data_IF_449845636074
#
_entry.id   IF_449845636074
#
_cell.length_a   1.000
_cell.length_b   1.000
_cell.length_c   1.000
_cell.angle_alpha   90.00
_cell.angle_beta   90.00
_cell.angle_gamma   90.00
#
_symmetry.space_group_name_H-M   'P 1'
#
loop_
_entity.id
_entity.type
_entity.pdbx_description
1 polymer ?
#
# COMPACT_ATOMS: atom_id res chain seq x y z
N UNK A 1 13.93 -10.74 -9.96
CA UNK A 1 12.90 -11.09 -10.07
C UNK A 1 12.33 -11.72 -11.66
N UNK A 2 12.76 -12.52 -12.41
CA UNK A 2 11.93 -12.99 -13.51
C UNK A 2 10.52 -13.52 -13.65
N UNK A 3 9.71 -12.94 -12.43
CA UNK A 3 8.75 -13.54 -12.44
C UNK A 3 7.42 -12.65 -12.74
N UNK A 4 7.33 -11.29 -13.06
CA UNK A 4 6.45 -10.09 -13.10
C UNK A 4 6.11 -10.38 -14.57
N UNK A 5 4.87 -10.96 -14.74
CA UNK A 5 4.04 -11.17 -16.14
C UNK A 5 2.81 -10.17 -15.98
N UNK A 6 2.07 -9.56 -16.95
CA UNK A 6 0.52 -8.96 -17.53
C UNK A 6 -0.19 -9.51 -16.43
N UNK A 7 -0.31 -10.99 -16.59
CA UNK A 7 -1.65 -11.94 -16.12
C UNK A 7 -1.45 -11.75 -14.23
N UNK A 8 0.21 -11.55 -13.22
CA UNK A 8 0.24 -11.44 -12.68
C UNK A 8 -0.41 -9.81 -12.05
N UNK A 9 -0.17 -9.18 -13.28
CA UNK A 9 -0.37 -7.85 -12.23
C UNK A 9 -2.06 -7.84 -12.59
N UNK A 10 -2.31 -8.31 -13.60
CA UNK A 10 -4.18 -8.01 -13.33
C UNK A 10 -4.83 -9.23 -12.26
N UNK A 11 -4.17 -10.19 -11.85
CA UNK A 11 -4.45 -11.12 -10.62
C UNK A 11 -4.99 -9.99 -9.31
N UNK A 12 -3.07 -9.59 -9.39
CA UNK A 12 -3.42 -8.50 -7.88
C UNK A 12 -4.26 -7.12 -8.00
N UNK A 13 -4.90 -6.71 -9.13
CA UNK A 13 -5.32 -5.87 -9.48
C UNK A 13 -7.09 -6.50 -8.82
N UNK A 14 -7.36 -7.53 -9.45
CA UNK A 14 -8.82 -8.44 -8.92
C UNK A 14 -8.73 -8.59 -7.49
N UNK A 15 -7.63 -9.65 -7.04
CA UNK A 15 -7.26 -9.69 -5.50
C UNK A 15 -7.48 -8.38 -4.97
N UNK A 16 -6.92 -7.27 -5.02
CA UNK A 16 -7.55 -5.96 -4.73
C UNK A 16 -8.30 -5.61 -4.38
N UNK A 17 -8.85 -5.63 -5.50
CA UNK A 17 -10.47 -4.96 -5.84
C UNK A 17 -11.45 -5.86 -4.77
N UNK A 18 -11.54 -7.61 -4.27
CA UNK A 18 -11.66 -8.11 -3.70
C UNK A 18 -11.82 -8.06 -2.30
N UNK A 19 -10.56 -7.97 -1.66
CA UNK A 19 -10.04 -7.18 -0.64
C UNK A 19 -10.66 -5.86 -0.21
N UNK A 20 -10.74 -5.28 -1.23
CA UNK A 20 -11.10 -3.61 -0.93
C UNK A 20 -12.67 -3.87 -0.54
N UNK A 21 -13.64 -4.44 -1.52
CA UNK A 21 -14.81 -4.62 -1.27
C UNK A 21 -15.21 -5.54 -0.18
N UNK A 22 -14.35 -6.20 0.81
CA UNK A 22 -14.72 -7.01 1.52
C UNK A 22 -14.20 -6.04 3.09
N UNK A 23 -13.33 -4.84 3.26
CA UNK A 23 -12.66 -4.41 3.59
C UNK A 23 -13.91 -3.13 4.03
N UNK A 24 -14.46 -2.63 2.86
CA UNK A 24 -15.49 -1.53 3.10
C UNK A 24 -16.94 -1.97 3.74
N UNK A 25 -17.24 -3.27 3.94
CA UNK A 25 -18.56 -3.55 4.23
C UNK A 25 -18.11 -3.26 5.73
N UNK A 26 -16.99 -3.33 6.61
CA UNK A 26 -17.10 -2.85 7.80
C UNK A 26 -17.24 -1.63 7.93
N UNK A 27 -17.01 -0.44 6.81
CA UNK A 27 -16.99 0.61 7.35
C UNK A 27 -18.14 1.66 7.36
N UNK A 28 -18.38 2.88 8.35
CA UNK A 28 -19.52 3.53 7.65
C UNK A 28 -19.41 3.99 6.04
N UNK A 29 -20.37 4.07 5.82
CA UNK A 29 -21.05 4.72 4.12
C UNK A 29 -20.00 6.26 4.66
N UNK A 30 -19.08 6.39 3.38
CA UNK A 30 -18.10 7.45 2.47
C UNK A 30 -17.01 8.00 3.37
N UNK A 31 -16.56 6.60 4.41
CA UNK A 31 -15.22 6.54 4.61
C UNK A 31 -14.12 6.44 3.84
N UNK A 32 -13.44 7.07 3.85
CA UNK A 32 -11.92 6.12 2.81
C UNK A 32 -11.59 5.21 3.88
N UNK A 33 -11.35 4.17 2.62
CA UNK A 33 -10.57 2.69 3.20
C UNK A 33 -9.14 3.11 3.93
N UNK A 34 -8.66 3.06 5.36
CA UNK A 34 -7.11 3.22 5.64
C UNK A 34 -6.10 1.66 5.43
N UNK A 35 -5.08 1.71 5.39
CA UNK A 35 -4.27 0.59 5.42
C UNK A 35 -4.62 -0.58 6.59
N UNK A 36 -5.07 0.01 7.80
CA UNK A 36 -5.29 -0.81 8.81
C UNK A 36 -6.78 -1.21 8.88
N UNK A 37 -7.83 -0.49 7.84
CA UNK A 37 -8.44 -1.29 7.93
C UNK A 37 -9.51 -2.48 6.81
N UNK A 38 -7.93 -2.69 6.20
CA UNK A 38 -8.17 -3.80 5.16
C UNK A 38 -8.59 -4.88 5.70
N UNK A 39 -9.33 -5.50 5.09
CA UNK A 39 -9.81 -7.00 5.65
C UNK A 39 -8.86 -7.90 5.97
N UNK A 40 -8.68 -8.37 6.85
CA UNK A 40 -7.95 -8.98 8.58
C UNK A 40 -7.59 -10.64 7.25
N UNK A 41 -8.14 -10.86 6.15
CA UNK A 41 -7.89 -12.20 5.75
C UNK A 41 -8.32 -12.26 4.42
N UNK A 42 -7.37 -12.76 3.55
CA UNK A 42 -8.22 -12.48 2.13
C UNK A 42 -7.38 -14.39 1.42
N UNK A 43 -7.91 -14.37 0.16
CA UNK A 43 -7.62 -15.81 -0.42
C UNK A 43 -6.86 -15.45 -1.52
N UNK A 44 -5.86 -16.08 -1.76
CA UNK A 44 -5.17 -16.11 -2.94
C UNK A 44 -4.72 -17.82 -3.59
N UNK A 45 -5.40 -17.76 -4.52
CA UNK A 45 -6.07 -19.52 -5.14
C UNK A 45 -6.36 -20.47 -3.76
N UNK A 46 -5.60 -21.43 -3.43
CA UNK A 46 -6.15 -21.91 -2.50
C UNK A 46 -5.62 -21.79 -0.69
N UNK A 47 -5.48 -20.65 -0.87
CA UNK A 47 -4.31 -20.05 0.49
C UNK A 47 -5.01 -19.36 1.22
N UNK A 48 -5.00 -19.30 2.23
CA UNK A 48 -5.83 -17.91 3.11
C UNK A 48 -4.54 -17.52 3.77
N UNK A 49 -4.15 -16.05 3.55
CA UNK A 49 -3.47 -14.80 4.18
C UNK A 49 -3.88 -14.24 5.08
N UNK A 50 -3.49 -13.66 6.16
CA UNK A 50 -3.55 -12.38 6.75
C UNK A 50 -2.43 -11.19 6.33
N UNK A 51 -3.01 -10.17 6.12
CA UNK A 51 -1.77 -8.81 6.33
C UNK A 51 -1.69 -8.49 7.58
N UNK A 52 -0.41 -8.32 7.78
CA UNK A 52 0.32 -8.02 9.36
C UNK A 52 0.72 -6.42 9.41
N UNK A 53 -0.02 -5.30 9.01
CA UNK A 53 -0.02 -3.76 9.35
C UNK A 53 0.21 -2.88 10.41
N UNK A 54 1.75 -2.87 9.72
CA UNK A 54 2.12 -1.47 10.84
C UNK A 54 2.22 -0.55 10.61
N UNK A 55 1.16 0.50 10.67
CA UNK A 55 1.10 2.08 10.21
C UNK A 55 1.96 2.91 10.75
N UNK A 56 2.22 4.39 9.77
CA UNK A 56 2.87 5.33 10.29
C UNK A 56 4.52 4.99 10.60
N UNK A 57 5.12 4.00 10.18
CA UNK A 57 6.06 3.47 10.32
C UNK A 57 7.50 4.50 10.20
N UNK A 58 6.89 4.85 9.37
CA UNK A 58 7.96 6.83 8.60
C UNK A 58 7.42 7.74 8.41
N UNK A 59 7.06 8.92 8.84
CA UNK A 59 6.72 9.93 8.67
C UNK A 59 7.44 11.38 7.91
N UNK A 60 7.13 11.81 7.00
CA UNK A 60 7.76 12.44 5.96
C UNK A 60 7.10 13.53 5.87
N UNK A 61 7.38 14.07 4.31
CA UNK A 61 6.73 15.20 3.05
C UNK A 61 7.42 14.87 1.82
N UNK A 62 6.92 14.90 1.08
CA UNK A 62 7.42 14.33 -0.22
C UNK A 62 8.29 15.21 -0.77
N UNK A 63 8.45 16.84 -0.31
CA UNK A 63 8.98 17.50 0.08
C UNK A 63 9.10 18.36 0.84
N UNK A 64 9.75 18.83 1.72
CA UNK A 64 10.59 19.60 2.69
C UNK A 64 11.68 20.71 2.63
N UNK A 65 11.03 21.60 3.31
CA UNK A 65 12.18 22.94 3.40
C UNK A 65 12.48 23.14 5.07
N UNK A 66 11.79 22.22 5.78
CA UNK A 66 12.43 22.07 7.02
C UNK A 66 13.37 21.12 7.46
N UNK A 67 13.95 21.80 8.38
CA UNK A 67 15.31 20.56 8.74
C UNK A 67 14.78 20.24 9.70
N UNK A 68 15.30 18.39 9.89
CA UNK A 68 14.93 17.41 10.12
C UNK A 68 13.34 16.83 9.87
N UNK A 69 12.69 17.40 8.96
CA UNK A 69 11.67 16.86 8.30
C UNK A 69 11.93 16.12 6.93
N UNK A 70 12.05 14.63 7.33
CA UNK A 70 12.33 13.62 5.65
C UNK A 70 11.81 14.01 4.85
N UNK A 71 12.54 14.16 3.48
CA UNK A 71 11.86 13.91 1.81
C UNK A 71 11.86 12.85 1.77
N UNK A 72 10.79 12.25 0.59
CA UNK A 72 10.39 10.99 0.45
C UNK A 72 11.88 9.80 0.01
N UNK A 73 13.01 10.28 -0.59
CA UNK A 73 14.14 9.65 -0.96
C UNK A 73 14.77 9.12 0.59
N UNK A 74 15.45 10.30 1.23
CA UNK A 74 16.05 9.70 2.72
C UNK A 74 14.80 9.17 3.48
N UNK A 75 13.45 9.02 3.74
CA UNK A 75 12.93 8.21 4.22
C UNK A 75 13.33 7.06 3.93
N UNK A 76 13.04 6.23 2.38
CA UNK A 76 12.95 4.98 1.62
C UNK A 76 14.27 4.80 2.00
N UNK A 77 14.89 5.52 2.21
CA UNK A 77 16.67 4.95 2.11
C UNK A 77 16.69 4.68 3.31
N UNK A 78 16.34 5.23 4.59
CA UNK A 78 16.26 5.04 5.83
C UNK A 78 15.70 3.37 5.86
N UNK A 79 14.22 3.60 5.42
CA UNK A 79 13.15 2.29 6.09
C UNK A 79 13.88 1.12 5.14
N UNK A 80 14.45 1.01 4.28
CA UNK A 80 14.83 -0.09 3.41
C UNK A 80 16.48 -0.22 3.76
N UNK A 81 16.78 0.25 4.66
CA UNK A 81 17.73 -0.89 6.12
C UNK A 81 17.59 -2.01 6.95
N UNK A 82 16.40 -1.86 7.35
CA UNK A 82 15.30 -2.82 8.13
C UNK A 82 14.07 -3.62 7.48
N UNK A 83 13.69 -2.87 6.66
CA UNK A 83 12.52 -3.73 5.76
C UNK A 83 12.96 -3.88 4.05
N UNK A 84 12.02 -4.97 3.47
CA UNK A 84 11.99 -4.77 2.35
C UNK A 84 10.74 -4.39 1.23
N UNK A 85 9.75 -4.25 1.89
CA UNK A 85 8.54 -3.79 1.48
C UNK A 85 7.65 -2.69 2.16
N UNK A 86 7.33 -1.57 1.72
CA UNK A 86 6.17 -0.80 2.53
C UNK A 86 5.08 -0.45 0.96
N UNK A 87 4.08 0.21 1.76
CA UNK A 87 3.19 0.96 1.28
C UNK A 87 3.33 2.68 1.43
N UNK A 88 3.34 3.33 0.71
CA UNK A 88 3.31 4.27 0.63
C UNK A 88 1.94 4.98 0.54
N UNK A 89 1.39 6.01 1.88
CA UNK A 89 0.16 7.03 1.47
C UNK A 89 0.86 8.13 1.77
N UNK A 90 -0.08 8.62 0.96
CA UNK A 90 0.01 10.20 0.22
C UNK A 90 -0.73 10.95 -0.74
N UNK A 91 -0.35 11.93 -1.44
CA UNK A 91 -0.73 12.12 -3.02
C UNK A 91 -0.80 10.58 -3.71
N UNK A 92 -0.22 9.70 -3.60
CA UNK A 92 -0.47 8.60 -4.26
C UNK A 92 0.02 7.00 -3.22
N UNK A 93 -1.16 6.30 -3.24
CA UNK A 93 -1.22 5.04 -2.56
C UNK A 93 -0.46 4.19 -3.41
N UNK A 94 1.14 3.45 -3.33
CA UNK A 94 1.42 2.75 -4.02
C UNK A 94 2.44 2.19 -3.17
N UNK A 95 2.77 0.49 -3.74
CA UNK A 95 3.22 -0.36 -2.89
C UNK A 95 4.83 -0.21 -3.24
N UNK A 96 6.13 0.11 -2.56
CA UNK A 96 7.53 -0.26 -2.64
C UNK A 96 7.65 -1.21 -2.26
N UNK A 97 8.86 -1.93 -3.03
CA UNK A 97 9.77 -3.21 -2.62
C UNK A 97 11.35 -3.14 -3.30
N UNK A 98 12.09 -3.36 -2.09
CA UNK A 98 13.50 -4.15 -2.59
C UNK A 98 13.80 -5.82 -2.61
N UNK A 99 14.17 -6.26 -3.78
CA UNK A 99 14.18 -7.53 -4.48
C UNK A 99 15.28 -7.65 -5.64
N UNK A 100 16.10 -8.56 -5.13
CA UNK A 100 17.82 -8.68 -6.01
C UNK A 100 18.60 -7.69 -6.05
N UNK A 101 18.61 -6.71 -5.47
CA UNK A 101 19.51 -5.41 -5.95
C UNK A 101 19.00 -4.39 -6.59
N UNK A 102 17.22 -4.68 -6.76
CA UNK A 102 16.23 -3.71 -7.36
C UNK A 102 15.20 -3.19 -6.65
N UNK A 103 14.95 -2.19 -7.04
CA UNK A 103 14.16 -1.17 -6.33
C UNK A 103 12.39 -1.39 -7.44
N UNK A 104 11.19 -2.15 -6.85
CA UNK A 104 10.12 -2.08 -7.55
C UNK A 104 9.12 -1.13 -6.70
N UNK A 105 8.52 -0.75 -8.22
CA UNK A 105 6.98 0.23 -7.83
C UNK A 105 5.78 -0.34 -8.57
N UNK A 106 4.86 -0.50 -7.85
CA UNK A 106 3.86 -0.93 -8.00
C UNK A 106 2.49 0.15 -7.98
N UNK A 107 2.12 0.67 -8.93
CA UNK A 107 1.20 1.66 -9.28
C UNK A 107 -0.05 1.52 -10.39
N UNK A 108 -1.28 1.23 -9.34
CA UNK A 108 -2.53 0.68 -9.57
C UNK A 108 -3.03 1.76 -10.49
N UNK A 109 -2.77 2.87 -10.61
CA UNK A 109 -3.87 3.81 -11.54
C UNK A 109 -3.12 3.83 -12.92
N UNK A 110 -3.94 4.80 -14.24
CA UNK A 110 -3.66 4.54 -15.44
C UNK A 110 -2.12 5.22 -15.45
N UNK A 111 -1.52 4.63 -16.00
CA UNK A 111 0.11 4.98 -16.36
C UNK A 111 0.43 5.00 -17.76
N UNK A 112 1.13 5.62 -18.36
CA UNK A 112 1.34 5.11 -20.11
C UNK A 112 2.58 3.88 -19.68
N UNK A 113 3.17 4.17 -20.99
CA UNK A 113 3.96 3.00 -21.54
C UNK A 113 5.45 3.08 -20.35
N UNK A 114 5.28 4.40 -20.20
CA UNK A 114 6.80 4.68 -19.13
C UNK A 114 6.38 4.80 -17.85
N UNK A 115 5.17 4.41 -17.59
CA UNK A 115 5.06 4.34 -15.87
C UNK A 115 4.46 5.89 -15.66
N UNK A 116 4.42 6.48 -16.33
CA UNK A 116 4.21 8.16 -16.24
C UNK A 116 2.79 8.39 -16.49
N UNK A 117 1.92 9.40 -15.51
CA UNK A 117 1.02 9.98 -15.73
C UNK A 117 0.77 10.72 -17.12
N UNK A 118 -1.06 10.04 -17.28
CA UNK A 118 -1.13 10.80 -18.67
C UNK A 118 -1.80 12.08 -18.59
N UNK A 119 -1.34 12.86 -19.72
CA UNK A 119 -1.33 14.52 -19.67
C UNK A 119 -2.68 14.78 -20.55
N UNK A 120 -4.30 14.73 -19.53
CA UNK A 120 -5.54 14.50 -20.38
C UNK A 120 -6.41 15.83 -20.84
N UNK A 121 -5.62 16.82 -20.39
CA UNK A 121 -6.02 18.21 -20.75
C UNK A 121 -4.78 19.26 -20.20
N UNK A 122 -5.03 20.49 -21.03
CA UNK A 122 -3.87 21.66 -21.09
C UNK A 122 -4.72 22.86 -20.70
N UNK A 123 -4.74 23.63 -19.65
CA UNK A 123 -5.03 24.93 -20.01
C UNK A 123 -4.27 25.79 -20.60
N UNK A 124 -4.92 26.74 -21.33
CA UNK A 124 -4.40 27.51 -23.03
C UNK A 124 -5.68 29.03 -22.40
N UNK A 125 -4.96 29.85 -21.31
CA UNK A 125 -5.45 31.11 -21.00
C UNK A 125 -6.47 30.51 -19.79
N UNK A 126 -7.78 30.84 -20.07
CA UNK A 126 -8.65 30.40 -19.33
C UNK A 126 -9.11 29.27 -19.64
N UNK A 127 -9.14 28.64 -20.71
CA UNK A 127 -9.89 27.38 -21.17
C UNK A 127 -9.29 26.16 -21.16
N UNK A 128 -9.42 25.04 -21.04
CA UNK A 128 -9.17 23.96 -19.99
C UNK A 128 -9.57 23.11 -21.99
N UNK A 129 -8.62 23.01 -22.58
CA UNK A 129 -8.67 21.95 -23.54
C UNK A 129 -7.93 20.59 -23.13
N UNK A 130 -9.11 20.05 -23.88
CA UNK A 130 -9.05 18.26 -23.85
C UNK A 130 -7.95 17.58 -24.59
N UNK A 131 -7.24 16.91 -24.50
CA UNK A 131 -5.62 16.19 -25.25
C UNK A 131 -6.04 14.52 -26.09
N UNK A 132 -6.13 14.16 -27.30
CA UNK A 132 -6.51 13.14 -27.55
C UNK A 132 -5.20 12.48 -26.58
N UNK A 133 -5.15 10.88 -26.50
CA UNK A 133 -4.68 10.55 -25.23
C UNK A 133 -5.28 8.84 -25.58
N UNK A 134 -3.85 8.05 -25.53
CA UNK A 134 -4.31 6.49 -25.36
C UNK A 134 -4.56 6.01 -23.80
N UNK A 135 -5.71 5.63 -23.77
CA UNK A 135 -5.81 4.39 -22.24
C UNK A 135 -4.48 3.65 -22.07
N UNK A 136 -4.33 4.23 -20.66
CA UNK A 136 -3.03 3.78 -20.52
C UNK A 136 -3.57 2.19 -19.05
N UNK A 137 -2.43 1.73 -17.89
CA UNK A 137 -2.68 0.64 -17.04
C UNK A 137 -2.00 1.15 -16.04
N UNK A 138 -2.38 0.11 -14.88
CA UNK A 138 -1.78 -0.32 -14.26
C UNK A 138 -0.30 -1.05 -14.39
N UNK A 139 0.69 -0.38 -13.72
CA UNK A 139 1.88 -0.73 -14.04
C UNK A 139 3.13 -1.50 -12.90
N UNK A 140 4.04 -2.40 -12.85
CA UNK A 140 5.09 -2.25 -11.95
C UNK A 140 6.36 -2.11 -12.77
N UNK A 141 6.78 -1.06 -11.96
CA UNK A 141 8.31 -0.37 -13.32
C UNK A 141 9.44 -0.71 -11.74
N UNK A 142 10.58 -1.19 -12.14
CA UNK A 142 11.68 -1.09 -11.07
C UNK A 142 12.85 -0.65 -11.61
N UNK A 143 13.96 -0.34 -10.77
CA UNK A 143 15.17 0.67 -11.17
C UNK A 143 16.24 0.12 -10.42
N UNK A 144 17.30 0.67 -10.80
CA UNK A 144 18.62 -0.26 -10.01
C UNK A 144 19.20 0.50 -8.95
N UNK A 145 18.37 2.31 -8.72
CA UNK A 145 18.90 3.00 -7.82
C UNK A 145 17.25 3.50 -7.43
N UNK A 146 17.61 3.74 -6.18
CA UNK A 146 15.64 4.40 -4.87
C UNK A 146 15.54 5.53 -5.40
N UNK A 147 16.72 6.53 -5.75
CA UNK A 147 16.68 7.76 -6.10
C UNK A 147 15.89 7.59 -7.87
N UNK A 148 16.12 7.17 -8.63
CA UNK A 148 15.12 7.54 -10.22
C UNK A 148 13.95 6.73 -9.55
N UNK A 149 13.65 5.78 -8.59
CA UNK A 149 11.86 5.32 -8.03
C UNK A 149 11.39 6.36 -8.19
N UNK A 150 11.87 7.14 -6.95
CA UNK A 150 11.28 8.34 -6.03
C UNK A 150 11.42 9.41 -7.45
N UNK A 151 12.27 9.70 -8.38
CA UNK A 151 11.98 10.47 -8.60
C UNK A 151 10.59 10.21 -10.12
N UNK A 152 10.57 8.99 -10.40
CA UNK A 152 9.08 8.79 -10.84
C UNK A 152 8.36 8.90 -10.25
N UNK A 153 8.06 8.38 -8.82
CA UNK A 153 6.90 8.54 -8.21
C UNK A 153 6.32 10.41 -8.08
N UNK A 154 7.83 10.99 -7.85
CA UNK A 154 7.28 12.29 -7.94
C UNK A 154 7.15 12.91 -9.31
N UNK A 155 7.56 12.89 -10.26
CA UNK A 155 6.72 13.19 -11.81
C UNK A 155 5.49 12.85 -11.96
N UNK A 156 4.76 11.52 -11.01
CA UNK A 156 3.15 11.34 -11.18
C UNK A 156 2.85 12.22 -10.02
N UNK A 157 3.53 12.69 -9.23
CA UNK A 157 2.66 13.37 -8.04
C UNK A 157 2.03 14.94 -8.54
N UNK A 158 0.95 15.50 -8.82
CA UNK A 158 0.50 16.73 -8.71
C UNK A 158 1.72 18.02 -8.26
N UNK A 159 2.08 18.78 -9.13
CA UNK A 159 2.61 20.01 -8.60
C UNK A 159 2.20 20.48 -7.25
N UNK A 160 1.42 20.67 -6.81
CA UNK A 160 0.73 21.25 -5.73
C UNK A 160 0.59 20.69 -4.56
N UNK A 161 0.47 19.08 -4.78
CA UNK A 161 0.75 17.89 -4.00
C UNK A 161 2.02 17.59 -3.51
N UNK A 162 3.54 18.41 -4.18
CA UNK A 162 4.75 17.66 -3.82
C UNK A 162 5.21 17.97 -2.31
N UNK A 163 4.32 18.82 -1.60
CA UNK A 163 4.89 18.90 -0.57
C UNK A 163 4.10 18.68 0.79
N UNK A 164 2.91 17.57 0.04
CA UNK A 164 2.11 16.79 1.27
C UNK A 164 3.16 16.12 2.01
N UNK A 165 2.10 15.58 3.10
CA UNK A 165 2.53 14.73 3.88
C UNK A 165 2.71 13.07 3.10
N UNK A 166 3.85 12.38 3.90
CA UNK A 166 3.24 10.74 2.90
C UNK A 166 3.62 10.07 4.63
N UNK A 167 3.21 8.91 4.66
CA UNK A 167 3.36 8.23 5.21
C UNK A 167 3.64 6.55 4.94
N UNK A 168 4.85 5.95 5.27
CA UNK A 168 5.25 4.74 4.81
C UNK A 168 4.47 3.69 6.38
N UNK A 169 3.60 2.46 5.54
CA UNK A 169 3.28 1.46 6.38
C UNK A 169 4.12 0.08 6.24
N UNK A 170 4.94 -0.88 7.21
CA UNK A 170 5.27 -1.85 6.86
C UNK A 170 3.87 -2.87 6.64
N UNK A 171 4.10 -3.67 5.82
CA UNK A 171 3.15 -4.61 5.50
C UNK A 171 3.71 -6.24 5.18
N UNK A 172 3.11 -6.95 6.49
CA UNK A 172 3.52 -8.66 6.10
C UNK A 172 2.49 -9.48 6.18
N UNK A 173 2.91 -9.76 4.91
CA UNK A 173 1.59 -11.25 4.89
C UNK A 173 2.13 -12.45 5.11
N UNK A 174 1.07 -13.48 5.77
CA UNK A 174 1.16 -14.46 6.95
C UNK A 174 0.41 -15.33 6.42
N UNK A 175 0.51 -16.67 6.66
CA UNK A 175 -0.61 -17.65 6.56
C UNK A 175 -1.30 -17.23 7.39
N UNK A 176 -3.18 -17.69 6.63
CA UNK A 176 -3.89 -17.46 7.77
C UNK A 176 -3.80 -18.74 8.79
N UNK A 177 -3.69 -18.97 10.09
CA UNK A 177 -3.99 -20.07 11.14
C UNK A 177 -5.23 -19.59 12.03
N UNK A 178 -6.16 -20.92 11.12
CA UNK A 178 -7.83 -21.11 11.83
C UNK A 178 -7.52 -20.26 12.81
N UNK A 179 -8.15 -20.00 13.65
CA UNK A 179 -8.54 -19.66 15.27
C UNK A 179 -10.04 -20.35 15.39
N UNK A 180 -9.88 -21.52 16.42
CA UNK A 180 -11.08 -22.50 16.72
C UNK A 180 -12.30 -21.68 17.07
N UNK A 181 -13.20 -22.21 16.47
CA UNK A 181 -14.83 -21.51 17.29
C UNK A 181 -14.77 -21.33 18.94
N UNK A 182 -15.58 -20.15 19.25
CA UNK A 182 -16.21 -20.45 20.90
C UNK A 182 -16.98 -21.52 21.44
N UNK A 183 -16.17 -21.93 22.66
CA UNK A 183 -17.26 -23.42 23.44
C UNK A 183 -17.35 -22.95 24.62
N UNK A 184 -18.40 -23.01 25.22
CA UNK A 184 -18.80 -22.77 26.51
C UNK A 184 -18.15 -21.59 27.50
N UNK A 185 -18.07 -20.44 26.98
CA UNK A 185 -17.38 -19.11 27.50
C UNK A 185 -16.23 -18.99 27.53
N UNK A 186 -15.26 -20.09 26.42
CA UNK A 186 -13.88 -20.16 25.95
C UNK A 186 -13.46 -19.19 24.93
N UNK A 187 -12.84 -18.62 24.51
CA UNK A 187 -12.39 -17.83 22.98
C UNK A 187 -11.41 -18.92 22.66
N UNK A 188 -11.35 -19.02 21.24
CA UNK A 188 -10.23 -19.03 20.56
C UNK A 188 -9.24 -18.30 20.59
N UNK A 189 -7.93 -18.81 20.59
CA UNK A 189 -6.87 -17.52 20.47
C UNK A 189 -5.67 -17.57 19.98
N UNK A 190 -5.40 -18.94 19.46
CA UNK A 190 -4.43 -20.12 18.68
C UNK A 190 -5.05 -21.04 17.97
N UNK A 191 -4.89 -21.63 16.96
CA UNK A 191 -4.70 -23.08 16.61
C UNK A 191 -4.41 -24.00 17.65
N UNK A 192 -5.63 -24.82 18.36
CA UNK A 192 -5.52 -25.57 19.37
C UNK A 192 -5.19 -24.70 20.58
N UNK A 193 -5.79 -23.70 21.11
CA UNK A 193 -5.34 -23.06 22.16
C UNK A 193 -6.74 -21.93 22.04
N UNK A 194 -7.26 -22.56 23.36
CA UNK A 194 -8.86 -21.72 23.86
C UNK A 194 -8.08 -20.93 24.98
N UNK A 195 -9.26 -19.87 25.42
CA UNK A 195 -8.73 -19.09 26.89
C UNK A 195 -10.67 -19.05 27.38
N UNK A 196 -10.75 -19.09 28.50
CA UNK A 196 -11.62 -18.77 29.70
C UNK A 196 -11.01 -17.68 30.46
N UNK A 197 -11.56 -16.33 30.69
CA UNK A 197 -11.47 -15.23 31.46
C UNK A 197 -12.28 -15.25 32.29
N UNK A 198 -11.84 -15.21 33.87
CA UNK A 198 -12.69 -14.76 34.37
C UNK A 198 -12.76 -13.89 35.06
N UNK A 199 -13.50 -12.66 35.89
CA UNK A 199 -14.73 -11.50 35.71
C UNK A 199 -13.56 -10.68 37.17
N UNK A 200 -12.38 -11.08 37.60
CA UNK A 200 -11.61 -10.63 39.20
C UNK A 200 -10.20 -10.98 38.63
N UNK A 201 -9.24 -10.52 39.84
CA UNK A 201 -7.98 -11.14 39.74
C UNK A 201 -7.62 -10.83 41.03
N UNK A 202 -6.31 -11.24 41.26
CA UNK A 202 -5.57 -11.24 42.77
C UNK A 202 -5.24 -9.53 42.86
N UNK A 203 -5.78 -8.59 42.01
CA UNK A 203 -5.45 -7.07 42.54
C UNK A 203 -6.41 -6.74 42.92
N UNK A 204 -7.49 -7.09 42.40
CA UNK A 204 -9.00 -6.75 43.15
C UNK A 204 -9.54 -6.95 44.18
#
# INVERSE_FOLDING_TARGET
SRRWFRRVVDEILKCGERIYADSVKSLPAGRALKVTKVAKTFMLGDRVFTPDVEEYTTIGKLKSTKQGVLDLLPALEEYFRNNQTCVVTGPLVLAIWAEDGRFYMFDPNERDKKGLVIVKSIQVGSQLQMLEYKPGAACVTWYSELKTLVDVYMKNVEPNLRREPFFLSKVVIRDYVPVPDPWNGFEGVASGKWILRGSFNQND
#
